data_IF_924186052751
#
_entry.id   IF_924186052751
#
_cell.length_a   1.000
_cell.length_b   1.000
_cell.length_c   1.000
_cell.angle_alpha   90.00
_cell.angle_beta   90.00
_cell.angle_gamma   90.00
#
_symmetry.space_group_name_H-M   'P 1'
#
loop_
_entity.id
_entity.type
_entity.pdbx_description
1 polymer ?
#
# COMPACT_ATOMS: atom_id res chain seq x y z
N UNK A 1 11.71 1.57 -6.39
CA UNK A 1 10.08 1.44 -5.93
C UNK A 1 9.29 0.36 -6.89
N UNK A 2 8.73 0.10 -6.35
CA UNK A 2 7.84 -1.38 -6.88
C UNK A 2 6.46 -1.25 -6.82
N UNK A 3 5.78 -1.78 -8.04
CA UNK A 3 3.94 -2.08 -7.69
C UNK A 3 4.01 -2.97 -7.79
N UNK A 4 2.89 -3.61 -6.79
CA UNK A 4 2.30 -4.97 -6.75
C UNK A 4 1.26 -5.00 -7.13
N UNK A 5 1.13 -6.20 -7.98
CA UNK A 5 -0.29 -6.37 -8.94
C UNK A 5 -1.43 -6.39 -8.28
N UNK A 6 -2.50 -6.03 -8.43
CA UNK A 6 -3.38 -6.21 -7.48
C UNK A 6 -3.87 -7.42 -6.34
N UNK A 7 -3.10 -6.84 -4.97
CA UNK A 7 -3.15 -7.56 -4.03
C UNK A 7 -4.79 -7.66 -3.76
N UNK A 8 -5.60 -8.65 -2.96
CA UNK A 8 -6.51 -8.98 -2.35
C UNK A 8 -6.66 -8.45 -1.04
N UNK A 9 -7.23 -7.35 -0.89
CA UNK A 9 -7.71 -6.75 0.75
C UNK A 9 -8.29 -7.66 1.40
N UNK A 10 -7.70 -8.30 2.53
CA UNK A 10 -9.07 -8.93 3.36
C UNK A 10 -9.41 -8.12 4.60
N UNK A 11 -10.36 -7.70 4.62
CA UNK A 11 -11.27 -7.69 5.38
C UNK A 11 -10.92 -8.11 7.07
N UNK A 12 -10.09 -8.15 8.04
CA UNK A 12 -10.23 -8.55 9.04
C UNK A 12 -11.20 -8.16 9.97
N UNK A 13 -12.43 -8.71 10.81
CA UNK A 13 -13.05 -8.46 11.48
C UNK A 13 -12.90 -8.92 12.87
N UNK A 14 -12.77 -8.08 13.71
CA UNK A 14 -12.39 -8.77 15.61
C UNK A 14 -13.82 -8.28 16.27
N UNK A 15 -14.12 -8.92 17.39
CA UNK A 15 -14.92 -8.94 18.46
C UNK A 15 -14.85 -9.62 19.02
N UNK A 16 -15.26 -9.31 20.53
CA UNK A 16 -15.07 -10.28 21.82
C UNK A 16 -16.03 -11.08 21.61
N UNK A 17 -15.96 -11.98 21.70
CA UNK A 17 -16.28 -13.42 21.67
C UNK A 17 -16.60 -14.02 23.09
N UNK A 18 -17.79 -14.15 23.60
CA UNK A 18 -18.40 -14.48 24.77
C UNK A 18 -17.61 -16.59 24.81
N UNK A 19 -17.01 -16.73 25.45
CA UNK A 19 -16.98 -18.30 25.72
C UNK A 19 -18.38 -18.68 25.53
N UNK A 20 -18.93 -19.88 25.18
CA UNK A 20 -19.91 -20.74 25.13
C UNK A 20 -20.91 -19.72 24.45
N UNK A 21 -20.51 -18.66 23.54
CA UNK A 21 -21.61 -18.14 22.24
C UNK A 21 -21.35 -18.08 21.28
N UNK A 22 -21.79 -19.08 20.03
CA UNK A 22 -21.59 -18.79 18.73
C UNK A 22 -22.33 -17.66 18.14
N UNK A 23 -21.17 -16.69 17.20
CA UNK A 23 -21.34 -15.50 17.17
C UNK A 23 -21.52 -15.60 15.39
N UNK A 24 -22.06 -15.22 14.80
CA UNK A 24 -22.13 -15.04 13.66
C UNK A 24 -21.44 -14.00 12.69
N UNK A 25 -20.06 -14.04 12.69
CA UNK A 25 -19.13 -13.10 12.15
C UNK A 25 -20.11 -12.71 10.56
N UNK A 26 -20.93 -11.85 10.35
CA UNK A 26 -20.78 -11.76 8.94
C UNK A 26 -19.72 -10.88 8.30
N UNK A 27 -18.76 -11.59 8.07
CA UNK A 27 -18.46 -10.69 6.98
C UNK A 27 -18.47 -11.06 5.50
N UNK A 28 -19.08 -9.62 5.18
CA UNK A 28 -19.40 -9.61 3.68
C UNK A 28 -17.99 -9.48 3.22
N UNK A 29 -17.99 -10.34 2.57
CA UNK A 29 -16.70 -10.62 1.58
C UNK A 29 -16.62 -9.87 0.39
N UNK A 30 -15.85 -8.47 1.20
CA UNK A 30 -15.58 -7.24 0.14
C UNK A 30 -14.04 -7.73 -0.46
N UNK A 31 -13.68 -8.30 -1.30
CA UNK A 31 -12.71 -8.37 -2.12
C UNK A 31 -12.49 -7.78 -3.11
N UNK A 32 -11.92 -6.69 -2.44
CA UNK A 32 -11.42 -5.20 -3.41
C UNK A 32 -9.96 -5.54 -3.96
N UNK A 33 -10.16 -5.36 -5.10
CA UNK A 33 -8.63 -5.31 -5.96
C UNK A 33 -8.19 -3.92 -5.33
N UNK A 34 -6.85 -3.89 -5.29
CA UNK A 34 -5.82 -3.08 -4.49
C UNK A 34 -4.58 -2.88 -5.10
N UNK A 35 -4.14 -1.82 -5.75
CA UNK A 35 -2.76 -1.82 -6.39
C UNK A 35 -2.08 -0.79 -5.52
N UNK A 36 -0.88 -1.55 -5.12
CA UNK A 36 0.15 -0.79 -3.73
C UNK A 36 1.46 -0.29 -4.80
N UNK A 37 1.50 0.95 -4.64
CA UNK A 37 2.84 1.42 -4.82
C UNK A 37 3.82 1.90 -3.53
N UNK A 38 5.03 1.16 -3.35
CA UNK A 38 6.14 1.71 -2.58
C UNK A 38 7.74 1.69 -3.26
N UNK A 39 8.23 2.55 -1.69
CA UNK A 39 9.57 2.89 -2.15
C UNK A 39 10.22 2.72 -0.42
N UNK A 40 11.05 2.11 -0.57
CA UNK A 40 12.41 1.74 0.56
C UNK A 40 13.15 2.50 -0.05
N UNK A 41 13.65 3.19 1.20
CA UNK A 41 14.79 4.06 1.26
C UNK A 41 15.91 2.74 1.78
N UNK A 42 17.02 2.62 1.37
CA UNK A 42 18.19 1.63 1.38
C UNK A 42 18.62 1.92 2.72
N UNK A 43 19.07 1.10 3.68
CA UNK A 43 19.49 1.34 5.11
C UNK A 43 18.50 1.79 6.55
N UNK A 44 17.44 2.10 5.28
CA UNK A 44 16.21 2.58 6.36
C UNK A 44 14.91 1.79 5.89
N UNK A 45 14.70 0.32 6.07
CA UNK A 45 13.13 -0.16 6.17
C UNK A 45 12.02 0.35 6.72
N UNK A 46 12.29 0.85 7.98
CA UNK A 46 11.07 1.59 8.54
C UNK A 46 10.70 2.71 7.95
N UNK A 47 11.31 3.48 6.92
CA UNK A 47 11.05 4.94 6.61
C UNK A 47 10.64 4.46 4.92
N UNK A 48 9.58 3.20 4.85
CA UNK A 48 8.97 2.60 3.45
C UNK A 48 7.62 3.83 3.93
N UNK A 49 7.40 4.38 2.45
CA UNK A 49 6.34 4.87 1.98
C UNK A 49 5.79 4.26 1.03
N UNK A 50 4.30 3.99 0.99
CA UNK A 50 3.98 3.32 0.28
C UNK A 50 2.06 3.53 0.32
N UNK A 51 1.42 3.69 -0.92
CA UNK A 51 0.17 4.71 -1.22
C UNK A 51 -0.66 2.94 -2.13
N UNK A 52 -1.83 3.35 -2.14
CA UNK A 52 -3.03 2.53 -2.50
C UNK A 52 -3.69 3.55 -3.39
N UNK A 53 -3.74 2.29 -4.42
CA UNK A 53 -4.62 3.21 -6.05
C UNK A 53 -5.61 2.05 -6.47
N UNK A 54 -6.87 2.69 -7.23
CA UNK A 54 -7.65 1.72 -7.55
C UNK A 54 -6.84 1.06 -9.01
N UNK A 55 -6.16 1.85 -10.03
CA UNK A 55 -5.19 1.39 -11.02
C UNK A 55 -4.29 2.12 -10.92
N UNK A 56 -2.77 1.32 -11.36
CA UNK A 56 -1.68 1.71 -11.30
C UNK A 56 -1.74 2.17 -12.99
N UNK A 57 -1.93 3.74 -12.94
CA UNK A 57 -1.74 4.64 -14.37
C UNK A 57 -0.52 5.96 -13.66
N UNK A 58 -0.45 6.42 -15.01
CA UNK A 58 0.84 7.76 -14.73
C UNK A 58 0.50 8.46 -13.83
N UNK A 59 -0.76 9.01 -13.85
CA UNK A 59 -1.52 10.10 -13.01
C UNK A 59 -1.36 9.08 -11.19
N UNK A 60 -1.55 8.45 -10.88
CA UNK A 60 -1.20 7.57 -9.24
C UNK A 60 0.17 7.55 -9.38
N UNK A 61 0.94 7.13 -10.30
CA UNK A 61 2.59 7.07 -10.44
C UNK A 61 3.06 8.77 -9.82
N UNK A 62 2.57 9.72 -10.35
CA UNK A 62 2.83 11.04 -10.58
C UNK A 62 2.42 11.60 -9.03
N UNK A 63 1.00 11.58 -8.49
CA UNK A 63 0.47 11.79 -7.25
C UNK A 63 1.60 10.85 -5.80
N UNK A 64 1.72 9.69 -6.58
CA UNK A 64 2.43 8.80 -5.28
C UNK A 64 4.29 9.92 -5.29
N UNK A 65 4.80 10.24 -6.43
CA UNK A 65 5.76 11.10 -7.11
C UNK A 65 6.09 12.12 -6.43
N UNK A 66 4.71 13.35 -5.82
CA UNK A 66 4.82 14.19 -5.00
C UNK A 66 4.52 13.73 -3.49
N UNK A 67 4.27 12.98 -3.14
CA UNK A 67 4.02 12.27 -1.95
C UNK A 67 5.46 11.92 -1.38
N UNK A 68 6.01 11.28 -2.17
CA UNK A 68 7.61 10.92 -1.80
C UNK A 68 8.58 11.87 -1.33
N UNK A 69 8.33 13.07 -2.28
CA UNK A 69 8.76 14.81 -2.16
C UNK A 69 8.72 14.89 -1.25
N UNK A 70 7.21 14.88 -0.76
CA UNK A 70 6.77 15.96 0.45
C UNK A 70 7.16 15.54 1.75
N UNK A 71 7.88 13.69 1.68
CA UNK A 71 8.40 12.98 2.88
C UNK A 71 9.92 13.26 2.84
N UNK A 72 10.32 13.66 1.92
CA UNK A 72 12.36 13.99 1.57
C UNK A 72 12.30 15.24 1.47
N UNK A 73 11.57 16.23 1.62
CA UNK A 73 11.97 17.62 1.39
C UNK A 73 13.20 18.13 1.74
N UNK A 74 14.20 17.46 3.27
CA UNK A 74 15.41 17.96 3.25
C UNK A 74 16.47 17.86 1.78
N UNK A 75 15.93 16.48 1.02
CA UNK A 75 16.68 16.26 0.68
C UNK A 75 16.79 17.08 -1.42
N UNK A 76 17.63 17.77 -2.17
CA UNK A 76 18.13 18.15 -3.26
C UNK A 76 17.49 17.10 -4.32
N UNK A 77 18.35 15.89 -4.22
CA UNK A 77 18.25 15.05 -4.91
C UNK A 77 17.58 13.79 -4.48
N UNK A 78 16.46 12.66 -5.17
CA UNK A 78 16.28 11.66 -4.74
C UNK A 78 16.72 10.48 -5.93
N UNK A 79 17.65 10.01 -5.71
CA UNK A 79 17.51 8.17 -6.90
C UNK A 79 16.82 7.43 -6.26
N UNK A 80 15.93 7.32 -7.61
CA UNK A 80 15.05 6.18 -7.47
C UNK A 80 15.30 5.03 -8.77
N UNK A 81 15.80 3.88 -8.12
CA UNK A 81 15.65 3.05 -9.09
C UNK A 81 14.42 2.32 -9.58
N UNK A 82 14.14 1.88 -10.27
CA UNK A 82 13.09 0.97 -10.89
C UNK A 82 13.32 -0.14 -11.34
N UNK A 83 12.34 -1.12 -11.36
CA UNK A 83 12.92 -2.33 -12.23
C UNK A 83 11.39 -2.16 -13.64
N UNK A 84 11.93 -2.50 -14.59
CA UNK A 84 11.00 -2.21 -15.70
C UNK A 84 10.45 -3.42 -16.32
N UNK A 85 9.11 -3.75 -16.31
CA UNK A 85 8.04 -4.59 -16.55
C UNK A 85 8.00 -4.30 -17.91
N UNK A 86 8.20 -5.23 -18.89
CA UNK A 86 7.88 -5.13 -19.93
C UNK A 86 6.41 -5.24 -20.57
#
# INVERSE_FOLDING_TARGET
MDAAYPTQATKITSEWIRKGTNKVINATGSCTWMNILAVIKLGNLAAAIFDQFKTVNGVAVIDFFHKVLRTYTSMDVIHIVLDDTD
#
